data_IF_669577078275
#
_entry.id   IF_669577078275
#
_cell.length_a   1.000
_cell.length_b   1.000
_cell.length_c   1.000
_cell.angle_alpha   90.00
_cell.angle_beta   90.00
_cell.angle_gamma   90.00
#
_symmetry.space_group_name_H-M   'P 1'
#
loop_
_entity.id
_entity.type
_entity.pdbx_description
1 polymer ?
#
# COMPACT_ATOMS: atom_id res chain seq x y z
N UNK A 1 15.88 -24.81 -2.47
CA UNK A 1 14.54 -24.78 -3.75
C UNK A 1 14.73 -23.37 -4.25
N UNK A 2 14.22 -23.25 -5.33
CA UNK A 2 14.33 -21.82 -6.17
C UNK A 2 12.82 -21.56 -6.46
N UNK A 3 12.49 -20.35 -6.77
CA UNK A 3 11.35 -19.50 -7.33
C UNK A 3 11.59 -18.85 -8.11
N UNK A 4 10.92 -19.03 -9.60
CA UNK A 4 11.42 -17.89 -10.68
C UNK A 4 9.70 -17.21 -11.19
N UNK A 5 9.59 -15.87 -11.00
CA UNK A 5 8.71 -15.17 -10.65
C UNK A 5 8.40 -14.47 -11.73
N UNK A 6 7.35 -13.48 -12.34
CA UNK A 6 7.33 -12.26 -12.99
C UNK A 6 8.05 -11.39 -12.34
N UNK A 7 8.50 -9.77 -12.50
CA UNK A 7 9.13 -9.09 -12.34
C UNK A 7 7.53 -8.25 -11.02
N UNK A 8 7.18 -8.14 -9.73
CA UNK A 8 6.44 -7.94 -8.81
C UNK A 8 5.59 -6.09 -8.90
N UNK A 9 4.51 -6.21 -8.86
CA UNK A 9 4.48 -4.64 -8.63
C UNK A 9 4.15 -4.29 -7.01
N UNK A 10 4.46 -3.20 -6.66
CA UNK A 10 4.17 -2.64 -5.37
C UNK A 10 3.39 -1.38 -5.65
N UNK A 11 2.13 -1.57 -5.17
CA UNK A 11 0.78 -0.89 -5.61
C UNK A 11 0.55 -0.35 -4.46
N UNK A 12 1.19 -0.13 -3.13
CA UNK A 12 1.01 1.14 -2.56
C UNK A 12 2.66 1.50 -1.61
N UNK A 13 2.98 2.08 -1.83
CA UNK A 13 4.38 2.36 -1.43
C UNK A 13 4.91 3.92 -1.15
N UNK A 14 5.23 4.62 -0.30
CA UNK A 14 5.88 5.82 0.57
C UNK A 14 7.08 5.71 0.12
N UNK A 15 7.98 6.33 -1.25
CA UNK A 15 9.03 7.17 -1.56
C UNK A 15 9.66 8.11 -1.10
N UNK A 16 8.59 8.78 -0.35
CA UNK A 16 9.21 10.02 0.53
C UNK A 16 9.54 11.47 -0.48
N UNK A 17 10.04 11.99 0.12
CA UNK A 17 10.67 13.44 -0.21
C UNK A 17 12.29 13.60 0.10
N UNK A 18 12.99 14.60 -1.32
CA UNK A 18 14.45 14.91 -0.40
C UNK A 18 15.26 13.72 -1.08
N UNK A 19 16.50 13.94 -0.11
CA UNK A 19 17.63 13.04 -0.65
C UNK A 19 17.88 11.59 -0.41
N UNK A 20 16.58 11.15 0.18
CA UNK A 20 16.86 9.69 0.51
C UNK A 20 15.98 8.82 -0.28
N UNK A 21 14.94 9.45 -1.30
CA UNK A 21 14.41 9.02 -2.27
C UNK A 21 14.76 7.70 -3.27
N UNK A 22 15.83 8.23 -4.14
CA UNK A 22 16.79 7.52 -4.60
C UNK A 22 17.05 6.04 -3.83
N UNK A 23 17.41 5.94 -2.52
CA UNK A 23 17.67 4.47 -1.96
C UNK A 23 16.31 4.37 -1.88
N UNK A 24 15.04 4.34 -1.62
CA UNK A 24 14.42 3.88 -1.61
C UNK A 24 13.71 3.54 -3.25
N UNK A 25 13.44 3.81 -3.98
CA UNK A 25 13.67 3.56 -5.02
C UNK A 25 14.47 2.60 -5.70
N UNK A 26 15.74 2.35 -5.54
CA UNK A 26 16.33 1.55 -5.60
C UNK A 26 16.49 0.21 -4.63
N UNK A 27 16.27 0.49 -3.79
CA UNK A 27 15.92 -1.04 -2.74
C UNK A 27 14.75 -1.65 -3.19
N UNK A 28 13.55 -1.43 -4.04
CA UNK A 28 12.42 -2.23 -4.94
C UNK A 28 12.84 -2.30 -5.98
N UNK A 29 13.89 -1.67 -6.93
CA UNK A 29 14.52 -2.19 -8.05
C UNK A 29 15.21 -3.41 -8.00
N UNK A 30 16.07 -3.21 -6.80
CA UNK A 30 16.94 -4.73 -6.22
C UNK A 30 15.88 -5.47 -5.94
N UNK A 31 14.94 -5.79 -5.33
CA UNK A 31 13.47 -6.76 -5.27
C UNK A 31 12.84 -7.33 -6.49
N UNK A 32 13.52 -6.71 -7.86
CA UNK A 32 12.39 -6.81 -8.59
C UNK A 32 11.22 -6.09 -8.85
N UNK A 33 11.14 -5.26 -8.39
CA UNK A 33 10.12 -4.47 -8.53
C UNK A 33 9.84 -4.20 -9.74
N UNK A 34 9.06 -4.11 -10.44
CA UNK A 34 8.62 -3.71 -12.17
C UNK A 34 7.49 -2.74 -12.08
N UNK A 35 6.69 -2.49 -11.22
CA UNK A 35 5.98 -1.38 -11.13
C UNK A 35 5.62 -0.47 -9.79
N UNK A 36 5.13 0.44 -9.37
CA UNK A 36 5.04 1.31 -8.07
C UNK A 36 3.73 2.09 -8.09
N UNK A 37 3.16 2.11 -7.35
CA UNK A 37 2.50 3.09 -6.81
C UNK A 37 2.68 4.16 -5.59
N UNK A 38 2.98 5.24 -6.29
CA UNK A 38 4.06 5.91 -5.29
C UNK A 38 2.91 7.35 -4.53
N UNK A 39 2.92 7.16 -3.26
CA UNK A 39 1.98 7.32 -2.28
C UNK A 39 1.90 8.92 -2.51
N UNK A 40 0.69 9.75 -2.67
CA UNK A 40 0.79 11.02 -2.56
C UNK A 40 1.23 12.29 -1.53
N UNK A 41 0.95 11.48 -0.33
CA UNK A 41 0.87 12.43 1.45
C UNK A 41 2.52 13.26 1.51
N UNK A 42 2.78 13.63 0.23
CA UNK A 42 4.43 14.18 0.74
C UNK A 42 4.03 15.58 1.34
N UNK A 43 4.74 16.46 1.68
CA UNK A 43 4.81 18.11 2.43
C UNK A 43 5.68 18.73 1.27
N UNK A 44 4.66 19.96 0.35
CA UNK A 44 3.00 19.81 0.52
C UNK A 44 2.75 18.40 -0.13
N UNK A 45 1.54 17.99 -0.29
CA UNK A 45 0.89 17.09 -0.78
C UNK A 45 0.84 17.07 -1.89
N UNK A 46 0.50 15.94 -2.72
CA UNK A 46 0.60 15.60 -4.65
C UNK A 46 -0.98 16.08 -4.95
N UNK A 47 -1.19 17.51 -5.05
CA UNK A 47 -2.90 18.02 -4.79
C UNK A 47 -3.70 18.60 -6.13
N UNK A 48 -2.11 18.53 -7.32
CA UNK A 48 -2.70 19.06 -8.59
C UNK A 48 -2.73 18.29 -9.33
N UNK A 49 -2.58 18.31 -10.92
CA UNK A 49 -2.49 17.49 -11.86
C UNK A 49 -0.83 17.58 -12.72
N UNK A 50 -0.79 18.92 -12.90
CA UNK A 50 0.18 19.59 -13.64
C UNK A 50 1.02 20.76 -13.53
N UNK A 51 1.76 21.47 -13.83
CA UNK A 51 2.84 22.69 -13.66
C UNK A 51 3.72 22.60 -11.88
N UNK A 52 4.51 23.37 -12.48
CA UNK A 52 5.60 23.58 -11.07
C UNK A 52 4.80 23.30 -9.29
N UNK A 53 5.69 22.90 -8.57
CA UNK A 53 5.36 22.46 -7.20
C UNK A 53 5.23 24.12 -6.68
N UNK A 54 4.36 24.23 -5.88
CA UNK A 54 3.85 25.38 -5.28
C UNK A 54 3.85 25.06 -3.86
N UNK A 55 4.17 26.36 -3.09
CA UNK A 55 4.21 26.20 -1.52
C UNK A 55 2.66 25.44 -0.66
N UNK A 56 1.59 25.22 -1.84
CA UNK A 56 0.78 24.63 -0.81
C UNK A 56 0.27 23.03 -2.18
N UNK A 57 1.08 22.74 -2.53
CA UNK A 57 0.53 21.43 -3.45
C UNK A 57 1.69 21.08 -4.59
N UNK A 58 2.82 19.80 -4.73
CA UNK A 58 2.53 19.32 -5.64
C UNK A 58 2.07 18.76 -6.83
N UNK A 59 2.33 19.10 -7.82
CA UNK A 59 1.32 18.28 -9.13
C UNK A 59 1.93 17.01 -8.90
N UNK A 60 1.02 16.26 -9.95
CA UNK A 60 1.61 14.60 -10.55
C UNK A 60 2.89 14.79 -11.42
N UNK A 61 2.74 15.65 -12.33
CA UNK A 61 3.93 15.48 -13.11
C UNK A 61 5.00 16.33 -12.51
N UNK A 62 5.05 17.32 -11.95
CA UNK A 62 6.24 17.58 -11.14
C UNK A 62 7.09 16.23 -9.98
N UNK A 63 6.15 15.98 -9.08
CA UNK A 63 6.53 14.54 -8.12
C UNK A 63 6.84 13.45 -8.80
N UNK A 64 6.37 13.00 -10.45
CA UNK A 64 6.70 12.47 -11.06
C UNK A 64 8.32 12.68 -11.48
N UNK A 65 8.06 13.55 -12.32
CA UNK A 65 9.63 14.11 -12.29
C UNK A 65 10.54 14.16 -11.18
N UNK A 66 10.42 14.20 -10.30
CA UNK A 66 11.50 14.03 -9.20
C UNK A 66 11.67 12.47 -8.69
N UNK A 67 10.45 11.69 -8.73
CA UNK A 67 10.87 10.15 -8.53
C UNK A 67 11.58 9.47 -10.16
N UNK A 68 11.66 9.86 -11.53
CA UNK A 68 12.41 9.66 -12.51
C UNK A 68 14.21 10.18 -11.80
N UNK A 69 14.12 11.51 -11.66
CA UNK A 69 15.40 11.68 -11.10
C UNK A 69 16.11 11.06 -10.38
N UNK A 70 15.18 10.12 -9.29
CA UNK A 70 15.92 9.39 -7.62
C UNK A 70 15.72 7.95 -8.68
N UNK A 71 15.77 7.86 -9.98
CA UNK A 71 16.06 6.57 -10.83
C UNK A 71 14.49 5.80 -10.98
N UNK A 72 13.15 6.45 -11.08
CA UNK A 72 12.27 5.53 -11.10
C UNK A 72 11.65 5.10 -12.52
N UNK A 73 12.27 5.95 -13.50
CA UNK A 73 12.34 5.51 -14.98
C UNK A 73 12.71 4.07 -15.32
N UNK A 74 13.72 3.48 -14.42
CA UNK A 74 13.75 2.20 -14.50
C UNK A 74 12.26 1.01 -13.95
N UNK A 75 11.34 1.72 -13.47
CA UNK A 75 10.24 0.69 -13.31
C UNK A 75 9.11 0.44 -14.54
N UNK A 76 8.90 0.10 -15.06
CA UNK A 76 7.79 -0.31 -16.71
C UNK A 76 6.33 0.51 -15.95
N UNK A 77 6.28 0.38 -14.94
CA UNK A 77 5.20 1.43 -14.72
C UNK A 77 5.43 2.38 -13.34
N UNK A 78 4.57 3.41 -13.17
CA UNK A 78 4.61 4.44 -12.12
C UNK A 78 2.99 4.97 -12.17
N UNK A 79 2.43 5.36 -10.93
CA UNK A 79 1.62 5.93 -10.69
C UNK A 79 1.25 6.76 -9.30
N UNK A 80 1.52 8.13 -9.70
CA UNK A 80 1.55 8.99 -9.00
C UNK A 80 -0.24 9.22 -8.17
N UNK A 81 -0.54 9.01 -7.45
CA UNK A 81 -2.19 9.21 -7.17
C UNK A 81 -2.55 10.80 -6.99
N UNK A 82 -3.41 11.37 -7.65
CA UNK A 82 -3.85 12.31 -6.99
C UNK A 82 -4.24 12.47 -5.14
N UNK A 83 -3.70 13.37 -4.56
CA UNK A 83 -4.28 13.32 -3.15
C UNK A 83 -5.47 14.34 -3.11
N UNK A 84 -6.45 13.37 -2.41
CA UNK A 84 -8.32 14.05 -2.45
C UNK A 84 -7.77 15.05 -1.50
N UNK A 85 -8.35 15.91 -1.42
CA UNK A 85 -8.63 17.50 -0.51
C UNK A 85 -9.66 18.05 -0.84
N UNK A 86 -10.26 19.33 0.04
CA UNK A 86 -11.18 19.85 -0.04
C UNK A 86 -11.07 20.91 -1.02
N UNK A 87 -10.01 20.84 -1.78
CA UNK A 87 -10.10 21.84 -3.19
C UNK A 87 -10.19 21.08 -4.51
N UNK A 88 -10.48 19.82 -4.27
CA UNK A 88 -10.45 18.86 -5.59
C UNK A 88 -11.55 18.84 -6.19
N UNK A 89 -11.26 19.18 -7.11
CA UNK A 89 -13.00 19.47 -8.17
C UNK A 89 -12.81 18.52 -9.27
N UNK A 90 -14.30 17.87 -10.12
CA UNK A 90 -14.79 17.45 -11.13
C UNK A 90 -13.88 17.75 -12.50
N UNK A 91 -13.53 19.11 -12.05
CA UNK A 91 -12.73 19.67 -13.67
C UNK A 91 -10.84 19.08 -13.46
N UNK A 92 -10.75 19.19 -12.80
CA UNK A 92 -9.33 18.54 -12.15
C UNK A 92 -9.45 16.78 -12.58
N UNK A 93 -10.21 16.05 -12.32
CA UNK A 93 -10.27 15.20 -12.49
C UNK A 93 -10.56 14.73 -14.49
N UNK A 94 -11.36 15.47 -15.24
CA UNK A 94 -11.62 15.39 -15.82
C UNK A 94 -10.53 15.56 -16.92
N UNK A 95 -9.29 16.79 -16.44
CA UNK A 95 -8.12 17.38 -17.04
C UNK A 95 -7.20 16.60 -17.15
N UNK A 96 -7.20 15.98 -15.65
CA UNK A 96 -6.34 14.70 -15.33
C UNK A 96 -6.44 13.55 -16.23
N UNK A 97 -7.48 12.82 -16.11
CA UNK A 97 -7.79 11.65 -17.25
C UNK A 97 -7.44 12.14 -18.88
N UNK A 98 -7.95 13.24 -19.10
CA UNK A 98 -7.68 13.68 -20.73
C UNK A 98 -6.36 14.00 -20.99
N UNK A 99 -5.22 14.20 -19.49
CA UNK A 99 -4.02 14.46 -19.99
C UNK A 99 -3.20 13.25 -19.59
N UNK A 100 -3.96 11.85 -19.60
CA UNK A 100 -3.76 10.51 -19.15
C UNK A 100 -2.34 10.53 -18.17
N UNK A 101 -2.09 11.75 -17.15
CA UNK A 101 -1.18 12.13 -15.98
C UNK A 101 -2.31 10.90 -14.60
N UNK A 102 -3.43 11.64 -14.56
CA UNK A 102 -4.01 10.86 -13.47
C UNK A 102 -5.03 9.54 -14.15
N UNK A 103 -4.33 8.32 -13.08
CA UNK A 103 -4.98 6.78 -13.19
C UNK A 103 -5.28 6.37 -11.29
N UNK A 104 -4.78 7.24 -10.76
CA UNK A 104 -6.02 7.05 -9.33
C UNK A 104 -5.79 8.89 -8.60
N UNK A 105 -6.79 8.54 -7.33
CA UNK A 105 -6.64 9.61 -6.69
C UNK A 105 -6.73 8.55 -5.29
N UNK A 106 -5.93 9.29 -4.17
CA UNK A 106 -6.11 8.73 -2.87
C UNK A 106 -6.55 9.75 -2.04
N UNK A 107 -7.59 8.93 -0.91
CA UNK A 107 -8.02 9.15 -0.03
C UNK A 107 -7.47 8.97 1.66
N UNK A 108 -7.62 9.75 2.36
CA UNK A 108 -7.26 9.94 3.58
C UNK A 108 -8.38 10.52 5.00
N UNK A 109 -8.69 9.81 5.61
CA UNK A 109 -9.30 10.29 6.56
C UNK A 109 -8.47 11.27 7.18
N UNK A 110 -9.49 12.30 8.06
CA UNK A 110 -8.52 13.30 8.52
C UNK A 110 -7.81 13.42 9.69
N UNK A 111 -6.05 13.43 9.69
CA UNK A 111 -5.49 12.77 10.48
C UNK A 111 -5.27 11.45 11.17
N UNK A 112 -6.02 10.94 9.81
CA UNK A 112 -5.39 9.73 10.00
C UNK A 112 -4.34 8.72 10.01
N UNK A 113 -3.09 9.09 9.20
CA UNK A 113 -1.88 9.03 8.93
C UNK A 113 -1.32 9.67 8.85
N UNK A 114 0.68 9.53 8.49
CA UNK A 114 1.43 10.69 8.27
C UNK A 114 1.33 11.19 7.05
N UNK A 115 0.78 13.03 7.75
CA UNK A 115 0.29 14.10 6.39
C UNK A 115 -0.98 13.58 6.01
N UNK A 116 -1.81 13.75 7.05
CA UNK A 116 -2.74 13.34 6.49
C UNK A 116 -3.95 14.33 7.06
N UNK A 117 -3.10 15.45 7.29
CA UNK A 117 -3.88 16.76 7.93
C UNK A 117 -5.00 17.58 6.43
N UNK A 118 -4.96 17.44 5.50
CA UNK A 118 -5.74 17.79 4.54
C UNK A 118 -6.54 16.76 3.81
N UNK A 119 -6.78 16.04 5.08
CA UNK A 119 -8.00 14.82 4.46
C UNK A 119 -9.20 15.12 4.98
N UNK A 120 -10.19 14.18 4.20
CA UNK A 120 -11.62 14.66 4.58
C UNK A 120 -12.56 13.65 5.15
N UNK A 121 -13.18 14.06 5.59
CA UNK A 121 -14.68 12.98 5.80
C UNK A 121 -14.78 12.32 4.64
N UNK A 122 -15.59 10.70 4.56
CA UNK A 122 -15.71 10.06 3.44
C UNK A 122 -17.19 10.60 3.00
N UNK A 123 -18.15 11.08 4.18
CA UNK A 123 -19.73 11.55 3.93
C UNK A 123 -19.21 13.07 3.02
N UNK A 124 -18.11 13.32 3.46
CA UNK A 124 -18.20 14.49 2.50
C UNK A 124 -17.86 14.44 1.16
N UNK A 125 -17.48 13.22 0.32
CA UNK A 125 -17.00 12.79 -0.76
C UNK A 125 -18.43 12.03 -1.50
N UNK A 126 -18.79 10.81 -0.57
CA UNK A 126 -20.13 10.33 -1.43
C UNK A 126 -21.14 11.05 -1.97
N UNK A 127 -21.31 10.06 -3.38
CA UNK A 127 -22.62 11.05 -4.02
C UNK A 127 -21.90 12.16 -4.53
N UNK A 128 -21.57 13.06 -4.14
CA UNK A 128 -20.49 14.43 -4.59
C UNK A 128 -19.75 14.23 -6.18
N UNK A 129 -19.91 15.44 -7.03
CA UNK A 129 -19.04 15.78 -8.19
C UNK A 129 -17.93 14.79 -8.91
N UNK A 130 -16.95 14.97 -7.53
CA UNK A 130 -15.73 14.55 -7.64
C UNK A 130 -15.19 12.70 -8.06
N UNK A 131 -15.86 12.28 -6.91
CA UNK A 131 -16.28 10.28 -7.32
C UNK A 131 -17.35 10.27 -8.43
N UNK A 132 -18.21 11.24 -8.80
CA UNK A 132 -18.86 11.07 -10.12
C UNK A 132 -18.05 10.59 -11.27
N UNK A 133 -17.02 12.24 -11.86
CA UNK A 133 -15.89 11.88 -12.28
C UNK A 133 -15.42 10.97 -12.48
N UNK A 134 -14.51 10.51 -11.47
CA UNK A 134 -13.72 9.74 -11.47
C UNK A 134 -14.20 8.27 -11.61
N UNK A 135 -15.58 8.52 -11.39
CA UNK A 135 -16.89 6.89 -12.01
C UNK A 135 -16.68 7.28 -13.26
N UNK A 136 -16.79 8.29 -14.17
CA UNK A 136 -16.83 8.54 -15.63
C UNK A 136 -15.47 8.38 -15.93
N UNK A 137 -14.42 8.42 -15.43
CA UNK A 137 -13.12 8.61 -16.33
C UNK A 137 -12.56 7.72 -16.53
N UNK A 138 -12.99 6.30 -15.53
CA UNK A 138 -12.52 5.23 -14.68
C UNK A 138 -11.06 5.35 -14.04
N UNK A 139 -11.05 6.61 -13.07
CA UNK A 139 -9.92 6.74 -12.50
C UNK A 139 -10.06 6.14 -10.66
N UNK A 140 -9.01 5.27 -10.51
CA UNK A 140 -9.15 4.29 -9.43
C UNK A 140 -9.17 5.01 -8.33
N UNK A 141 -10.42 5.17 -7.36
CA UNK A 141 -10.56 5.50 -5.94
C UNK A 141 -9.65 4.41 -4.62
N UNK A 142 -8.34 4.95 -4.42
CA UNK A 142 -7.34 4.45 -3.34
C UNK A 142 -7.94 4.85 -1.89
N UNK A 143 -8.25 3.74 -1.29
CA UNK A 143 -8.78 4.54 0.15
C UNK A 143 -8.14 3.98 1.64
N UNK A 144 -7.59 4.70 2.43
CA UNK A 144 -7.22 4.40 3.60
C UNK A 144 -8.92 4.18 4.56
N UNK A 145 -9.32 3.40 4.81
CA UNK A 145 -10.30 3.06 4.65
C UNK A 145 -10.57 2.85 6.38
N UNK A 146 -10.22 3.85 7.56
CA UNK A 146 -10.02 4.01 8.81
C UNK A 146 -11.48 5.12 9.08
N UNK A 147 -12.16 4.74 10.30
CA UNK A 147 -13.18 5.94 10.71
C UNK A 147 -12.06 6.83 11.35
N UNK A 148 -12.67 8.22 11.05
CA UNK A 148 -11.52 9.61 11.66
C UNK A 148 -12.13 10.23 12.96
N UNK A 149 -11.67 10.58 14.23
CA UNK A 149 -12.21 10.71 14.98
C UNK A 149 -12.50 10.05 16.18
N UNK A 150 -12.02 9.11 16.26
CA UNK A 150 -11.92 7.31 17.04
C UNK A 150 -10.58 7.69 17.89
N UNK A 151 -10.85 7.31 19.34
CA UNK A 151 -9.61 7.43 19.88
C UNK A 151 -9.25 6.47 21.51
N UNK A 152 -8.41 6.03 21.83
CA UNK A 152 -8.33 4.85 23.07
C UNK A 152 -8.99 3.98 22.11
N UNK A 153 -9.94 2.80 23.11
CA UNK A 153 -10.15 1.60 23.05
C UNK A 153 -10.99 1.58 21.84
N UNK A 154 -11.44 2.48 21.73
CA UNK A 154 -12.72 2.64 19.70
C UNK A 154 -11.87 2.99 18.72
N UNK A 155 -10.63 2.90 18.83
CA UNK A 155 -9.64 3.00 17.59
C UNK A 155 -9.26 1.27 17.26
N UNK A 156 -9.05 0.86 18.45
CA UNK A 156 -8.78 -0.21 18.38
C UNK A 156 -9.66 -1.71 18.76
N UNK A 157 -11.19 -1.37 19.47
CA UNK A 157 -11.84 -2.20 19.55
C UNK A 157 -11.67 -3.85 18.38
N UNK A 158 -11.84 -5.03 19.24
CA UNK A 158 -11.85 -5.98 18.60
C UNK A 158 -12.59 -6.24 17.56
N UNK A 159 -13.79 -5.87 17.99
CA UNK A 159 -15.16 -6.25 16.99
C UNK A 159 -15.54 -4.74 16.11
N UNK A 160 -14.99 -3.58 16.69
CA UNK A 160 -15.31 -2.46 16.17
C UNK A 160 -14.41 -0.91 15.98
N UNK A 161 -13.78 -1.39 15.83
CA UNK A 161 -12.41 -0.57 15.49
C UNK A 161 -12.61 0.47 14.58
N UNK A 162 -11.78 0.93 14.44
CA UNK A 162 -11.98 2.59 13.19
C UNK A 162 -11.91 1.75 11.38
N UNK A 163 -11.68 0.57 11.09
CA UNK A 163 -11.70 0.27 10.49
C UNK A 163 -13.06 -0.73 9.60
N UNK A 164 -13.38 -1.53 10.97
CA UNK A 164 -14.71 -2.21 10.73
C UNK A 164 -15.89 -1.42 10.93
N UNK A 165 -15.87 -0.51 11.47
CA UNK A 165 -16.94 0.78 11.53
C UNK A 165 -16.75 1.64 9.76
N UNK A 166 -15.59 1.53 9.54
CA UNK A 166 -15.59 2.41 7.86
C UNK A 166 -16.36 0.93 7.12
N UNK A 167 -15.83 0.04 6.85
CA UNK A 167 -16.46 -0.90 6.10
C UNK A 167 -17.78 -1.40 6.58
N UNK A 168 -18.68 -1.09 7.34
CA UNK A 168 -19.69 -1.43 7.85
C UNK A 168 -20.93 -0.51 7.53
N UNK A 169 -20.41 0.66 7.42
CA UNK A 169 -20.95 1.94 7.49
C UNK A 169 -20.66 2.70 5.95
N UNK A 170 -19.72 2.88 6.06
CA UNK A 170 -18.99 3.94 4.39
C UNK A 170 -19.17 3.34 3.01
N UNK A 171 -18.13 2.06 3.23
CA UNK A 171 -18.08 1.74 2.11
C UNK A 171 -19.72 1.01 1.29
N UNK A 172 -20.67 0.32 2.01
CA UNK A 172 -22.02 0.17 1.19
C UNK A 172 -22.49 1.52 0.82
N UNK A 173 -22.55 2.54 1.40
CA UNK A 173 -23.30 3.73 0.70
C UNK A 173 -22.11 4.30 -0.48
N UNK A 174 -20.86 4.32 -0.49
CA UNK A 174 -20.04 4.90 -1.38
C UNK A 174 -20.42 4.03 -2.25
N UNK A 175 -20.31 2.20 -2.63
CA UNK A 175 -20.57 1.70 -3.65
C UNK A 175 -21.86 2.04 -3.87
N UNK A 176 -22.80 2.56 -3.54
CA UNK A 176 -24.60 2.21 -4.02
C UNK A 176 -24.40 3.58 -4.67
N UNK A 177 -23.69 4.49 -4.29
CA UNK A 177 -24.02 5.99 -4.90
C UNK A 177 -22.93 5.41 -6.22
N UNK A 178 -21.79 5.29 -6.15
CA UNK A 178 -20.99 5.17 -7.02
C UNK A 178 -20.68 3.26 -7.63
N UNK A 179 -21.54 3.03 -8.31
CA UNK A 179 -21.67 1.61 -8.92
C UNK A 179 -20.65 0.67 -9.69
N UNK A 180 -19.92 1.39 -10.64
CA UNK A 180 -18.61 1.45 -11.27
C UNK A 180 -17.77 1.87 -11.00
N UNK A 181 -17.77 3.03 -9.81
CA UNK A 181 -16.08 3.78 -9.48
C UNK A 181 -15.33 2.34 -9.05
N UNK A 182 -14.13 2.41 -9.96
CA UNK A 182 -13.15 1.25 -9.07
C UNK A 182 -12.38 1.71 -8.31
N UNK A 183 -12.49 0.57 -7.16
CA UNK A 183 -12.09 1.08 -5.56
C UNK A 183 -11.01 0.04 -5.24
N UNK A 184 -9.74 0.68 -4.85
CA UNK A 184 -8.65 -0.10 -4.17
C UNK A 184 -8.61 0.26 -2.42
N UNK A 185 -9.04 -1.16 -1.94
CA UNK A 185 -9.22 -0.62 -0.25
C UNK A 185 -7.79 -1.15 -0.02
N UNK A 186 -7.07 0.44 0.61
CA UNK A 186 -5.29 -0.15 0.52
C UNK A 186 -5.22 -0.37 2.02
N UNK A 187 -3.75 -1.57 2.23
CA UNK A 187 -3.91 -2.23 3.17
C UNK A 187 -4.34 -2.91 4.58
N UNK A 188 -5.43 -3.17 4.06
CA UNK A 188 -6.65 -3.47 4.75
C UNK A 188 -6.18 -4.65 6.17
N UNK A 189 -6.54 -4.69 7.30
CA UNK A 189 -6.20 -4.99 8.11
C UNK A 189 -6.89 -6.15 8.81
N UNK A 190 -8.32 -6.25 8.93
CA UNK A 190 -9.63 -6.68 9.14
C UNK A 190 -9.92 -7.97 9.19
N UNK A 191 -10.55 -8.87 9.34
CA UNK A 191 -11.60 -9.71 8.89
C UNK A 191 -12.62 -9.08 8.03
N UNK A 192 -13.11 -8.40 8.44
CA UNK A 192 -14.47 -7.44 7.73
C UNK A 192 -14.15 -6.98 6.83
N UNK A 193 -12.85 -6.02 6.63
CA UNK A 193 -12.62 -5.59 5.22
C UNK A 193 -12.20 -6.54 4.05
N UNK A 194 -11.91 -7.70 4.70
CA UNK A 194 -11.70 -8.66 3.94
C UNK A 194 -12.38 -9.71 3.14
N UNK A 195 -13.72 -9.55 4.16
CA UNK A 195 -14.59 -10.23 4.00
C UNK A 195 -15.32 -9.54 2.98
N UNK A 196 -15.49 -7.75 3.08
CA UNK A 196 -15.83 -7.04 2.41
C UNK A 196 -15.42 -6.79 0.81
N UNK A 197 -14.31 -7.15 1.05
CA UNK A 197 -14.02 -7.17 -0.93
C UNK A 197 -14.21 -8.36 -1.52
N UNK A 198 -13.78 -9.63 -0.66
CA UNK A 198 -14.50 -10.87 -1.45
C UNK A 198 -15.59 -11.07 -1.76
N UNK A 199 -16.72 -10.33 -1.12
CA UNK A 199 -18.53 -10.19 -1.66
C UNK A 199 -18.62 -9.00 -2.57
N UNK A 200 -17.94 -7.80 -2.79
CA UNK A 200 -17.45 -6.97 -3.37
C UNK A 200 -17.62 -6.70 -5.11
N UNK A 201 -18.31 -6.38 -5.72
CA UNK A 201 -17.94 -6.38 -7.57
C UNK A 201 -16.55 -6.08 -7.75
N UNK A 202 -16.24 -6.86 -8.77
CA UNK A 202 -14.65 -6.95 -9.72
C UNK A 202 -14.27 -5.97 -9.55
N UNK A 203 -14.83 -4.49 -9.47
CA UNK A 203 -14.42 -3.47 -9.88
C UNK A 203 -13.59 -2.76 -8.17
N UNK A 204 -13.48 -3.72 -7.31
CA UNK A 204 -13.44 -3.78 -6.25
C UNK A 204 -11.76 -4.54 -5.55
N UNK A 205 -11.07 -3.77 -5.67
CA UNK A 205 -9.81 -5.02 -4.91
C UNK A 205 -9.49 -4.22 -3.46
N UNK A 206 -8.31 -5.08 -3.06
CA UNK A 206 -7.62 -4.42 -1.96
C UNK A 206 -6.32 -4.53 -1.72
N UNK A 207 -5.00 -4.01 -1.34
CA UNK A 207 -4.05 -4.00 -1.04
C UNK A 207 -3.81 -4.62 0.45
N UNK A 208 -2.50 -5.48 0.44
CA UNK A 208 -2.23 -5.97 2.01
C UNK A 208 -0.60 -5.98 1.69
N UNK A 209 -0.35 -5.61 3.42
CA UNK A 209 0.99 -5.53 3.18
C UNK A 209 1.52 -6.89 4.17
N UNK A 210 3.03 -7.10 3.50
CA UNK A 210 3.25 -8.06 4.52
C UNK A 210 3.23 -7.77 5.67
N UNK A 211 3.55 -6.81 6.66
CA UNK A 211 3.51 -6.58 8.14
C UNK A 211 1.78 -6.94 8.65
N UNK A 212 1.22 -7.18 7.95
CA UNK A 212 -0.42 -7.54 8.28
C UNK A 212 -0.50 -8.66 8.20
N UNK A 213 0.26 -9.62 7.64
CA UNK A 213 -0.05 -10.80 6.62
C UNK A 213 0.82 -11.76 8.07
N UNK A 214 2.14 -11.09 8.11
CA UNK A 214 3.24 -11.73 9.66
C UNK A 214 2.56 -11.61 11.07
N UNK A 215 2.04 -10.04 11.03
CA UNK A 215 2.32 -9.47 12.79
C UNK A 215 0.54 -9.42 12.88
N UNK A 216 0.69 -9.55 14.40
CA UNK A 216 -0.58 -8.58 15.24
C UNK A 216 -0.25 -7.73 16.38
N UNK A 217 -1.20 -7.18 17.10
CA UNK A 217 -0.69 -6.72 17.64
C UNK A 217 -0.11 -6.87 19.26
N UNK A 218 -0.18 -8.03 19.20
CA UNK A 218 0.56 -9.05 20.50
C UNK A 218 1.80 -8.75 19.87
N UNK A 219 2.68 -9.05 18.50
CA UNK A 219 4.06 -8.96 18.14
C UNK A 219 4.30 -7.13 18.58
N UNK A 220 3.72 -6.14 18.23
CA UNK A 220 3.94 -4.80 18.80
C UNK A 220 4.37 -4.38 19.99
N UNK A 221 3.36 -5.20 21.01
CA UNK A 221 3.35 -4.69 22.40
C UNK A 221 4.37 -4.82 23.03
N UNK A 222 4.41 -6.78 22.68
CA UNK A 222 5.68 -7.59 23.28
C UNK A 222 7.13 -7.36 22.63
N UNK A 223 7.37 -6.54 24.14
CA UNK A 223 8.79 -5.63 24.12
C UNK A 223 9.01 -4.55 23.40
N UNK A 224 7.79 -3.62 22.65
CA UNK A 224 7.49 -2.42 22.57
C UNK A 224 8.40 -2.70 21.19
N UNK A 225 8.01 -2.94 19.86
CA UNK A 225 8.57 -3.44 18.78
C UNK A 225 8.20 -2.44 18.05
N UNK A 226 8.87 -0.89 18.23
CA UNK A 226 8.30 0.15 17.44
C UNK A 226 8.34 0.29 15.97
N UNK A 227 9.25 -0.74 15.17
CA UNK A 227 9.44 -0.62 14.09
C UNK A 227 8.14 -1.12 13.39
N UNK A 228 7.32 -2.10 13.80
CA UNK A 228 6.29 -2.38 13.44
C UNK A 228 4.89 -1.82 13.09
N UNK A 229 5.29 -0.34 14.01
CA UNK A 229 4.16 0.67 14.32
C UNK A 229 3.83 1.32 12.95
N UNK A 230 2.62 1.12 12.65
CA UNK A 230 2.37 1.70 11.58
C UNK A 230 0.43 1.79 11.33
N UNK A 231 -0.10 2.63 10.34
CA UNK A 231 -1.28 2.93 10.52
C UNK A 231 -1.70 2.37 9.06
N UNK A 232 -2.75 1.93 8.99
CA UNK A 232 -3.69 1.19 9.91
C UNK A 232 -2.85 0.47 10.88
N UNK A 233 -2.79 0.16 12.16
CA UNK A 233 -1.98 -0.37 13.34
C UNK A 233 -2.47 -2.38 12.98
N UNK A 234 -1.46 -2.87 13.38
CA UNK A 234 -1.48 -4.33 13.03
C UNK A 234 -2.83 -4.51 13.79
N UNK A 235 -3.44 -5.51 13.53
CA UNK A 235 -5.06 -6.24 14.41
C UNK A 235 -4.76 -7.41 15.27
N UNK A 236 -5.65 -8.45 15.45
CA UNK A 236 -5.64 -9.17 16.12
C UNK A 236 -5.12 -10.62 15.60
N UNK A 237 -5.11 -12.01 15.98
CA UNK A 237 -4.89 -13.11 15.14
C UNK A 237 -6.12 -13.52 14.48
N UNK A 238 -7.16 -13.22 14.25
CA UNK A 238 -8.47 -13.78 13.40
C UNK A 238 -8.37 -12.89 12.59
N UNK A 239 -8.02 -11.65 12.84
CA UNK A 239 -8.07 -10.81 11.48
C UNK A 239 -7.01 -11.17 10.57
N UNK A 240 -5.65 -11.67 10.97
CA UNK A 240 -4.41 -11.66 10.51
C UNK A 240 -5.03 -13.09 9.73
N UNK A 241 -5.38 -14.40 10.69
CA UNK A 241 -6.23 -15.69 9.61
C UNK A 241 -6.84 -15.22 8.74
N UNK A 242 -7.95 -14.07 8.88
CA UNK A 242 -8.75 -13.73 7.62
C UNK A 242 -7.86 -13.16 6.48
N UNK A 243 -7.27 -12.22 6.68
CA UNK A 243 -6.01 -11.66 5.50
C UNK A 243 -5.16 -13.07 5.11
N UNK A 244 -4.56 -13.64 5.39
CA UNK A 244 -4.28 -15.09 4.87
C UNK A 244 -4.58 -15.61 4.09
N UNK A 245 -6.20 -16.19 4.82
CA UNK A 245 -7.33 -17.02 3.79
C UNK A 245 -8.05 -16.25 2.70
N UNK A 246 -7.80 -14.86 3.15
CA UNK A 246 -7.83 -14.43 1.78
C UNK A 246 -7.41 -13.91 0.46
N UNK A 247 -5.70 -14.28 0.87
CA UNK A 247 -4.93 -13.69 -0.26
C UNK A 247 -4.57 -15.67 -1.01
N UNK A 248 -4.62 -16.22 -0.18
CA UNK A 248 -4.35 -17.69 -0.74
C UNK A 248 -5.62 -18.36 -0.79
N UNK A 249 -6.87 -17.93 -1.12
CA UNK A 249 -7.84 -18.20 -1.82
C UNK A 249 -7.32 -18.66 -3.06
N UNK A 250 -7.85 -20.05 -3.48
CA UNK A 250 -8.14 -20.74 -5.06
C UNK A 250 -8.76 -19.29 -6.01
N UNK A 251 -8.22 -18.92 -6.89
CA UNK A 251 -9.15 -18.43 -8.01
C UNK A 251 -8.68 -16.42 -7.90
N UNK A 252 -8.55 -16.54 -6.29
CA UNK A 252 -8.83 -15.15 -6.40
C UNK A 252 -7.98 -14.11 -6.99
N UNK A 253 -8.35 -12.41 -7.26
CA UNK A 253 -7.90 -11.37 -7.99
C UNK A 253 -8.32 -10.54 -7.56
N UNK A 254 -8.85 -10.04 -6.70
CA UNK A 254 -9.18 -8.74 -6.18
C UNK A 254 -7.86 -8.45 -4.66
N UNK A 255 -7.64 -9.45 -4.28
CA UNK A 255 -6.13 -9.20 -3.49
C UNK A 255 -4.73 -9.57 -4.06
N UNK A 256 -3.90 -8.35 -3.72
CA UNK A 256 -2.76 -7.65 -4.28
C UNK A 256 -1.64 -7.06 -3.75
N UNK A 257 -0.52 -7.30 -3.56
CA UNK A 257 0.70 -6.62 -3.13
C UNK A 257 0.89 -4.92 -2.83
N UNK A 258 0.79 -4.62 -2.19
CA UNK A 258 0.87 -3.06 -1.78
C UNK A 258 1.70 -3.11 -0.25
N UNK A 259 2.73 -2.92 -0.03
CA UNK A 259 3.84 -2.86 1.21
C UNK A 259 3.26 -1.68 1.87
N UNK A 260 3.23 -0.89 1.77
CA UNK A 260 2.77 0.57 2.47
C UNK A 260 4.01 0.49 2.91
N UNK A 261 4.94 0.35 2.43
CA UNK A 261 6.59 1.13 2.59
C UNK A 261 6.50 1.93 2.94
N UNK A 262 6.82 2.36 4.27
CA UNK A 262 6.82 3.94 4.69
C UNK A 262 8.33 4.27 5.91
N UNK A 263 9.30 4.43 4.68
CA UNK A 263 10.28 4.96 5.78
C UNK A 263 10.38 6.22 6.58
N UNK A 264 11.43 5.67 7.78
CA UNK A 264 11.42 6.93 7.97
C UNK A 264 13.21 7.13 9.18
N UNK A 265 13.76 7.71 8.70
CA UNK A 265 15.37 8.05 9.48
C UNK A 265 15.35 8.47 11.10
N UNK A 266 13.96 9.04 11.41
CA UNK A 266 13.93 8.59 12.80
C UNK A 266 12.38 8.26 13.03
N UNK A 267 12.48 6.84 13.63
CA UNK A 267 11.31 6.47 13.87
C UNK A 267 10.77 6.73 15.29
N UNK A 268 11.53 6.90 16.45
CA UNK A 268 11.31 6.82 17.84
C UNK A 268 11.57 8.62 18.05
N UNK A 269 10.56 9.02 18.26
CA UNK A 269 10.67 10.88 19.15
C UNK A 269 10.50 10.56 20.48
N UNK A 270 10.69 11.94 21.05
CA UNK A 270 10.50 12.03 22.82
C UNK A 270 9.15 11.78 23.01
N UNK A 271 8.33 11.85 22.30
CA UNK A 271 7.23 11.81 22.27
C UNK A 271 5.75 10.64 21.80
N UNK A 272 6.87 9.92 21.00
CA UNK A 272 5.92 8.98 20.01
C UNK A 272 6.83 8.21 19.45
N UNK A 273 6.12 8.00 18.37
CA UNK A 273 6.72 7.09 17.04
C UNK A 273 6.33 7.13 15.91
N UNK A 274 6.70 7.49 14.97
CA UNK A 274 6.19 7.95 13.45
C UNK A 274 5.81 6.22 13.27
N UNK A 275 4.40 6.74 12.33
CA UNK A 275 3.72 5.23 11.84
C UNK A 275 4.60 5.46 10.38
N UNK A 276 4.82 3.79 10.13
CA UNK A 276 5.26 3.45 8.59
C UNK A 276 6.66 1.87 9.08
N UNK A 277 6.01 1.41 8.10
CA UNK A 277 6.76 -0.25 8.63
C UNK A 277 8.46 0.58 7.14
N UNK A 278 9.28 0.11 7.17
CA UNK A 278 10.04 -0.14 5.97
C UNK A 278 10.22 -1.21 4.99
N UNK A 279 9.50 -2.31 4.30
CA UNK A 279 9.73 -3.74 3.74
C UNK A 279 9.98 -3.30 2.34
N UNK A 280 10.00 -2.36 1.31
CA UNK A 280 10.25 -2.21 0.20
C UNK A 280 11.22 -2.81 -0.14
N UNK A 281 12.54 -2.78 0.30
CA UNK A 281 13.56 -3.41 0.24
C UNK A 281 13.59 -5.03 0.65
N UNK A 282 12.40 -5.71 1.17
CA UNK A 282 12.49 -7.29 1.07
C UNK A 282 11.27 -7.69 0.96
N UNK A 283 10.61 -7.12 0.59
CA UNK A 283 8.45 -7.29 0.21
C UNK A 283 8.62 -8.90 -0.14
N UNK A 284 9.16 -9.08 -1.57
CA UNK A 284 9.11 -10.53 -1.64
C UNK A 284 9.16 -11.93 -0.88
N UNK A 285 10.26 -11.42 -0.23
CA UNK A 285 10.76 -12.26 0.63
C UNK A 285 9.75 -12.30 2.46
N UNK A 286 9.20 -11.46 2.33
CA UNK A 286 8.38 -11.24 3.78
C UNK A 286 7.07 -11.76 3.40
N UNK A 287 6.45 -11.65 1.90
CA UNK A 287 5.26 -12.19 1.47
C UNK A 287 5.25 -13.72 1.04
N UNK A 288 6.77 -14.73 0.62
CA UNK A 288 6.81 -15.89 0.51
C UNK A 288 6.97 -16.59 1.76
N UNK A 289 7.52 -15.37 2.72
CA UNK A 289 7.31 -16.28 4.32
C UNK A 289 5.51 -16.16 5.12
N UNK A 290 5.02 -15.18 4.34
CA UNK A 290 3.81 -14.97 4.93
C UNK A 290 2.97 -16.03 4.29
N UNK A 291 3.34 -16.38 3.31
CA UNK A 291 2.47 -17.70 2.41
C UNK A 291 2.48 -18.70 3.07
N UNK A 292 3.87 -19.46 3.23
CA UNK A 292 4.40 -20.55 4.17
C UNK A 292 3.83 -20.49 5.27
N UNK A 293 3.65 -19.24 6.42
CA UNK A 293 3.11 -19.38 7.56
C UNK A 293 1.71 -19.69 7.49
N UNK A 294 1.00 -19.19 6.18
CA UNK A 294 -0.18 -19.93 5.85
C UNK A 294 -0.86 -20.41 5.51
N UNK A 295 0.49 -22.01 5.58
CA UNK A 295 0.02 -23.02 5.03
C UNK A 295 0.35 -23.51 3.84
N UNK A 296 0.30 -22.60 2.85
CA UNK A 296 1.00 -22.88 1.21
C UNK A 296 2.32 -23.13 1.17
N UNK A 297 2.28 -24.61 0.48
CA UNK A 297 3.69 -25.57 0.03
C UNK A 297 4.36 -24.74 -0.76
N UNK A 298 5.36 -23.82 -1.20
CA UNK A 298 5.89 -22.72 -2.16
C UNK A 298 6.84 -23.90 -2.98
N UNK A 299 7.18 -25.14 -2.43
CA UNK A 299 7.91 -26.08 -3.61
C UNK A 299 6.87 -26.89 -4.59
N UNK A 300 5.75 -26.30 -4.45
CA UNK A 300 4.68 -26.55 -5.18
C UNK A 300 4.41 -25.65 -6.53
N UNK A 301 4.27 -26.09 -7.51
CA UNK A 301 3.22 -25.07 -8.52
C UNK A 301 2.44 -24.73 -8.25
N UNK A 302 1.30 -25.30 -7.56
CA UNK A 302 0.11 -24.50 -7.06
C UNK A 302 0.32 -23.37 -5.84
N UNK A 303 1.31 -23.69 -5.34
CA UNK A 303 1.79 -22.74 -4.07
C UNK A 303 2.53 -21.47 -4.63
N UNK A 304 3.43 -21.54 -5.61
CA UNK A 304 4.04 -20.79 -6.09
C UNK A 304 2.97 -20.11 -7.23
N UNK A 305 2.17 -20.90 -7.87
CA UNK A 305 0.98 -19.93 -9.14
C UNK A 305 0.10 -18.86 -7.72
N UNK A 306 -0.27 -19.37 -6.68
CA UNK A 306 -0.98 -18.30 -5.51
C UNK A 306 -0.20 -17.03 -5.18
N UNK A 307 1.16 -17.26 -5.18
CA UNK A 307 2.17 -16.26 -4.88
C UNK A 307 2.42 -15.34 -5.65
N UNK A 308 2.61 -15.59 -7.04
CA UNK A 308 2.80 -15.32 -8.21
C UNK A 308 1.46 -14.10 -8.39
N UNK A 309 0.10 -15.09 -8.38
CA UNK A 309 -0.82 -14.23 -8.88
C UNK A 309 -1.03 -13.13 -7.79
N UNK A 310 -0.58 -12.81 -6.46
CA UNK A 310 -1.02 -11.92 -5.25
C UNK A 310 0.16 -10.77 -6.19
N UNK A 311 1.64 -11.21 -6.02
CA UNK A 311 2.70 -10.42 -6.13
C UNK A 311 2.34 -9.74 -7.28
N UNK A 312 2.33 -10.20 -8.62
CA UNK A 312 2.75 -10.62 -10.06
C UNK A 312 1.74 -10.05 -10.80
N UNK A 313 0.42 -10.40 -10.87
CA UNK A 313 -0.91 -10.75 -11.67
C UNK A 313 -1.84 -9.66 -11.07
N UNK A 314 -2.59 -10.00 -10.28
CA UNK A 314 -3.92 -9.31 -9.77
C UNK A 314 -3.83 -7.92 -10.14
N UNK A 315 -2.62 -7.28 -9.19
CA UNK A 315 -2.69 -6.01 -9.04
C UNK A 315 -2.22 -5.16 -10.16
N UNK A 316 -1.21 -5.31 -11.48
CA UNK A 316 -1.40 -4.60 -12.34
C UNK A 316 -2.22 -5.05 -13.28
N UNK A 317 -3.15 -6.28 -13.24
CA UNK A 317 -4.13 -6.44 -14.13
C UNK A 317 -5.41 -5.66 -13.56
N UNK A 318 -5.84 -5.59 -12.45
CA UNK A 318 -6.25 -4.34 -11.78
C UNK A 318 -6.41 -3.17 -12.53
N UNK A 319 -5.01 -2.72 -12.26
CA UNK A 319 -5.17 -1.15 -12.89
C UNK A 319 -4.88 -1.18 -14.49
N UNK A 320 -5.32 -2.50 -15.35
CA UNK A 320 -4.93 -2.37 -16.95
C UNK A 320 -3.51 -2.69 -17.43
N UNK A 321 -2.46 -3.04 -16.79
CA UNK A 321 -2.00 -3.24 -17.36
C UNK A 321 -1.03 -4.85 -17.45
N UNK A 322 -0.09 -5.06 -18.00
CA UNK A 322 0.63 -6.31 -18.39
C UNK A 322 1.18 -6.84 -17.18
N UNK A 323 1.46 -8.15 -17.05
CA UNK A 323 2.27 -8.35 -16.34
C UNK A 323 3.90 -7.90 -16.68
N UNK A 324 5.05 -7.98 -15.68
CA UNK A 324 5.76 -8.04 -16.40
C UNK A 324 6.53 -9.18 -17.24
N UNK A 325 7.35 -9.07 -18.02
CA UNK A 325 7.79 -9.94 -18.86
C UNK A 325 9.41 -10.10 -18.66
N UNK A 326 9.67 -9.34 -17.68
CA UNK A 326 11.16 -9.84 -17.37
C UNK A 326 10.76 -10.58 -15.89
N UNK A 327 11.65 -11.27 -15.20
CA UNK A 327 12.01 -12.06 -14.17
C UNK A 327 12.52 -12.30 -12.99
N UNK A 328 11.96 -12.12 -11.92
CA UNK A 328 13.53 -12.32 -10.56
C UNK A 328 12.98 -13.79 -10.25
N UNK A 329 14.34 -13.73 -9.29
CA UNK A 329 14.00 -15.27 -8.58
C UNK A 329 14.32 -15.29 -7.13
N UNK A 330 13.88 -15.97 -6.19
CA UNK A 330 13.88 -16.21 -5.02
C UNK A 330 14.30 -17.60 -4.38
N UNK A 331 15.61 -18.04 -3.39
CA UNK A 331 15.96 -18.75 -3.17
C UNK A 331 15.32 -18.98 -1.73
N UNK A 332 15.31 -20.37 -1.46
CA UNK A 332 14.74 -20.21 0.12
C UNK A 332 16.24 -20.59 0.93
N UNK A 333 16.20 -19.89 2.05
CA UNK A 333 17.78 -19.63 2.54
C UNK A 333 17.53 -18.76 3.55
N UNK A 334 18.19 -18.59 4.62
CA UNK A 334 18.19 -17.58 5.72
C UNK A 334 19.06 -16.42 5.18
N UNK A 335 18.46 -15.07 5.02
CA UNK A 335 19.02 -13.80 5.20
C UNK A 335 18.83 -12.57 6.27
N UNK A 336 20.32 -12.10 6.80
CA UNK A 336 20.28 -11.31 7.32
C UNK A 336 20.38 -10.01 6.76
N UNK A 337 19.25 -8.70 7.38
CA UNK A 337 19.33 -7.25 7.06
C UNK A 337 20.16 -6.66 7.79
N UNK A 338 20.81 -5.77 6.96
CA UNK A 338 21.12 -4.40 7.65
C UNK A 338 20.25 -3.62 7.60
N UNK A 339 21.16 -2.03 7.81
CA UNK A 339 20.11 -1.04 7.94
C UNK A 339 20.66 -0.44 6.65
N UNK A 340 19.62 0.58 6.04
CA UNK A 340 19.60 1.02 4.59
C UNK A 340 20.38 2.18 4.96
N UNK A 341 21.62 2.36 4.42
CA UNK A 341 21.96 3.71 4.58
C UNK A 341 21.49 4.55 2.88
N UNK A 342 21.08 5.92 4.26
CA UNK A 342 20.67 6.74 2.54
C UNK A 342 21.59 8.15 3.09
N UNK A 343 21.50 9.02 1.95
CA UNK A 343 21.90 10.37 2.05
C UNK A 343 21.01 11.39 3.80
N UNK A 344 20.14 10.71 3.79
CA UNK A 344 19.55 11.58 4.85
C UNK A 344 19.69 10.69 6.51
N UNK A 345 20.82 9.56 6.63
CA UNK A 345 20.65 8.88 7.37
C UNK A 345 20.11 7.29 7.39
N UNK A 346 20.86 6.23 8.35
CA UNK A 346 20.51 5.08 8.29
C UNK A 346 18.67 4.79 8.68
N UNK A 347 17.91 3.81 7.67
CA UNK A 347 16.79 3.53 7.84
C UNK A 347 16.86 1.30 8.59
N UNK A 348 16.25 1.45 9.31
CA UNK A 348 16.04 0.20 9.60
C UNK A 348 14.85 -0.92 9.20
N UNK A 349 15.06 -1.52 8.10
CA UNK A 349 13.93 -2.22 7.89
C UNK A 349 13.15 -3.16 8.90
N UNK A 350 12.01 -3.70 8.37
CA UNK A 350 10.87 -4.18 9.52
C UNK A 350 11.87 -5.38 9.99
N UNK A 351 12.46 -6.64 9.32
CA UNK A 351 13.13 -7.83 9.43
C UNK A 351 14.58 -7.36 11.06
N UNK A 352 15.07 -6.18 10.54
CA UNK A 352 15.71 -5.68 11.44
C UNK A 352 15.13 -5.43 12.87
N UNK A 353 14.20 -4.62 12.46
CA UNK A 353 13.22 -3.84 13.70
C UNK A 353 12.79 -5.24 14.54
N UNK A 354 12.47 -6.09 13.88
CA UNK A 354 11.22 -7.24 14.69
C UNK A 354 12.94 -7.98 14.92
N UNK A 355 14.01 -7.76 14.88
CA UNK A 355 14.92 -8.88 15.15
C UNK A 355 14.92 -10.46 15.02
N UNK A 356 14.71 -10.44 13.35
CA UNK A 356 14.53 -11.90 12.27
C UNK A 356 15.30 -11.86 11.79
N UNK A 357 15.58 -12.84 10.91
CA UNK A 357 15.87 -13.12 9.27
C UNK A 357 14.90 -13.83 8.58
N UNK A 358 15.45 -13.20 7.23
CA UNK A 358 14.61 -13.68 6.16
C UNK A 358 14.45 -14.90 5.88
N UNK A 359 13.85 -16.00 5.63
CA UNK A 359 13.91 -17.28 5.04
C UNK A 359 13.74 -17.35 3.63
N UNK A 360 13.92 -16.63 3.15
CA UNK A 360 14.23 -16.09 1.41
C UNK A 360 15.48 -15.20 1.27
N UNK A 361 15.81 -15.41 -0.03
CA UNK A 361 16.96 -14.66 -0.53
C UNK A 361 16.78 -14.02 -2.01
N UNK A 362 17.06 -12.73 -2.08
CA UNK A 362 17.19 -12.56 -3.60
C UNK A 362 18.26 -13.30 -4.39
N UNK A 363 18.02 -13.89 -5.34
CA UNK A 363 19.29 -14.20 -6.26
C UNK A 363 19.29 -13.55 -7.52
N UNK A 364 20.85 -12.93 -7.65
CA UNK A 364 20.74 -11.40 -8.56
C UNK A 364 21.57 -11.86 -9.55
#
# INVERSE_FOLDING_TARGET
MLITLPKWFDLHTHFRQGPAMGSYVQAHLDMGCAGALAMPNTQPPVSRISGAAQSDGWSIEGYSAELRVAGADAFEQLIVPLYLTRQTTAAMIAEGAASGLLRACKYYPPHGTTNAEHGMPMDDLIGGDVLRAMEEHGIVLCIHGEQHALSGLDYIDAQQNAETRFYTERMPRLIAAHPRLRIVCEHITTRTAAEFVARAPDHVGATITPQHLLYTLGHLIQGLKYHLYCLPIVKFKDDRAALRQAVTAVGQKKFFAGTDSAPHTTKATACGCAAGCFTGGCAPQLYAMAFEEAGVDLSTAEGQALLERFLCLNGPGFYGFPASAKRFVMEKGLQSMTLLETPAGPVTPLPVGMGMELTWRMVG
#
